data_IF_050946865477
#
_entry.id   IF_050946865477
#
_cell.length_a   1.000
_cell.length_b   1.000
_cell.length_c   1.000
_cell.angle_alpha   90.00
_cell.angle_beta   90.00
_cell.angle_gamma   90.00
#
_symmetry.space_group_name_H-M   'P 1'
#
loop_
_entity.id
_entity.type
_entity.pdbx_description
1 polymer ?
#
# COMPACT_ATOMS: atom_id res chain seq x y z
N UNK A 1 -8.21 -14.97 23.20
CA UNK A 1 -8.44 -13.61 22.62
C UNK A 1 -8.13 -13.20 20.69
N UNK A 2 -8.90 -13.13 20.20
CA UNK A 2 -8.40 -12.65 18.60
C UNK A 2 -7.70 -11.64 18.49
N UNK A 3 -6.32 -11.65 18.49
CA UNK A 3 -5.72 -10.34 17.88
C UNK A 3 -5.69 -9.66 16.82
N UNK A 4 -6.29 -8.45 16.65
CA UNK A 4 -6.47 -8.14 15.77
C UNK A 4 -5.93 -5.94 15.44
N UNK A 5 -5.80 -5.86 14.44
CA UNK A 5 -5.58 -4.20 14.59
C UNK A 5 -6.98 -3.68 15.30
N UNK A 6 -6.20 -2.71 15.84
CA UNK A 6 -7.28 -2.02 16.96
C UNK A 6 -7.92 -3.05 17.87
N UNK A 7 -6.80 -3.57 18.27
CA UNK A 7 -7.31 -4.77 19.74
C UNK A 7 -6.32 -4.39 20.89
N UNK A 8 -7.00 -3.89 22.29
CA UNK A 8 -5.74 -2.82 22.88
C UNK A 8 -4.65 -3.56 23.23
N UNK A 9 -4.64 -4.91 23.15
CA UNK A 9 -3.00 -5.20 23.17
C UNK A 9 -1.82 -5.18 22.43
N UNK A 10 -2.71 -5.11 21.19
CA UNK A 10 -1.61 -5.06 19.74
C UNK A 10 -1.26 -3.79 19.58
N UNK A 11 -2.14 -2.36 19.79
CA UNK A 11 -2.04 -1.29 20.02
C UNK A 11 -0.97 -0.91 21.03
N UNK A 12 -0.74 -1.81 22.57
CA UNK A 12 0.14 -1.29 23.57
C UNK A 12 1.56 -2.24 23.15
N UNK A 13 1.65 -2.77 22.42
CA UNK A 13 2.79 -4.02 22.52
C UNK A 13 3.64 -2.59 21.43
N UNK A 14 2.57 -2.55 19.87
CA UNK A 14 3.42 -1.59 18.75
C UNK A 14 3.86 0.10 19.78
N UNK A 15 2.82 0.84 20.58
CA UNK A 15 3.10 2.16 20.75
C UNK A 15 4.34 1.84 22.02
N UNK A 16 4.70 0.86 22.76
CA UNK A 16 5.65 0.02 24.16
C UNK A 16 6.99 0.01 23.24
N UNK A 17 6.73 -0.44 21.91
CA UNK A 17 8.03 -1.22 20.67
C UNK A 17 8.53 0.51 20.53
N UNK A 18 7.88 1.15 19.45
CA UNK A 18 7.79 2.40 18.91
C UNK A 18 8.83 3.18 20.19
N UNK A 19 7.99 3.72 21.12
CA UNK A 19 8.36 4.68 22.17
C UNK A 19 10.43 3.57 22.50
N UNK A 20 10.28 2.80 22.77
CA UNK A 20 11.55 2.30 23.21
C UNK A 20 12.98 2.59 21.86
N UNK A 21 12.28 2.11 20.68
CA UNK A 21 13.17 2.14 19.52
C UNK A 21 12.88 3.25 18.63
N UNK A 22 12.58 4.60 19.14
CA UNK A 22 11.83 5.19 17.82
C UNK A 22 13.21 6.31 17.71
N UNK A 23 14.51 6.65 18.97
CA UNK A 23 15.50 7.06 18.52
C UNK A 23 16.71 5.89 17.87
N UNK A 24 16.55 4.45 18.02
CA UNK A 24 17.08 3.95 16.78
C UNK A 24 16.77 4.49 15.41
N UNK A 25 15.48 4.42 14.58
CA UNK A 25 14.67 5.14 13.68
C UNK A 25 15.17 6.19 13.21
N UNK A 26 15.49 7.04 14.19
CA UNK A 26 15.93 8.35 13.73
C UNK A 26 17.50 8.36 13.61
N UNK A 27 18.46 7.63 14.38
CA UNK A 27 19.60 7.73 13.94
C UNK A 27 20.09 6.91 12.32
N UNK A 28 18.89 6.19 12.02
CA UNK A 28 18.89 5.42 10.53
C UNK A 28 19.96 4.26 10.10
N UNK A 29 20.13 4.04 9.19
CA UNK A 29 20.66 2.99 8.89
C UNK A 29 21.02 2.77 7.36
N UNK A 30 22.71 2.46 7.03
CA UNK A 30 22.48 1.86 5.95
C UNK A 30 22.45 0.73 5.03
N UNK A 31 21.89 0.59 3.97
CA UNK A 31 21.26 -0.67 3.39
C UNK A 31 22.09 -0.78 2.45
N UNK A 32 22.00 -2.12 1.62
CA UNK A 32 22.82 -2.40 0.23
C UNK A 32 21.68 -2.29 -0.69
N UNK A 33 21.41 -1.93 -1.61
CA UNK A 33 20.17 -2.84 -3.04
C UNK A 33 21.16 -3.48 -4.13
N UNK A 34 21.48 -4.71 -3.57
CA UNK A 34 21.74 -6.15 -4.73
C UNK A 34 21.18 -5.81 -5.49
N UNK A 35 20.09 -5.28 -6.51
CA UNK A 35 20.00 -4.73 -8.14
C UNK A 35 20.52 -3.92 -8.43
N UNK A 36 21.05 -2.84 -7.90
CA UNK A 36 21.48 -1.74 -8.56
C UNK A 36 22.85 -1.98 -8.67
N UNK A 37 23.29 -2.13 -10.34
CA UNK A 37 24.92 -1.94 -10.63
C UNK A 37 24.91 -0.17 -10.56
N UNK A 38 24.29 0.77 -10.48
CA UNK A 38 25.02 1.96 -10.57
C UNK A 38 25.77 2.04 -8.98
N UNK A 39 26.37 3.26 -9.07
CA UNK A 39 27.39 4.07 -8.14
C UNK A 39 26.75 5.19 -7.67
N UNK A 40 25.57 5.77 -7.65
CA UNK A 40 24.64 6.93 -6.92
C UNK A 40 23.92 5.97 -5.97
N UNK A 41 24.65 6.74 -4.49
CA UNK A 41 23.78 6.25 -3.66
C UNK A 41 22.33 7.46 -3.35
N UNK A 42 21.53 6.31 -2.69
CA UNK A 42 20.38 7.45 -2.46
C UNK A 42 20.02 7.58 -0.81
N UNK A 43 18.85 8.44 -0.31
CA UNK A 43 18.37 8.77 0.65
C UNK A 43 16.88 8.50 0.47
N UNK A 44 16.48 7.30 1.50
CA UNK A 44 14.99 7.01 1.78
C UNK A 44 14.54 7.39 3.17
N UNK A 45 13.82 8.26 3.14
CA UNK A 45 12.91 8.77 4.32
C UNK A 45 11.47 8.08 4.33
N UNK A 46 10.88 7.22 5.79
CA UNK A 46 9.99 6.97 6.08
C UNK A 46 9.16 7.71 6.66
N UNK A 47 8.07 8.18 6.36
CA UNK A 47 6.89 9.00 7.22
C UNK A 47 5.60 8.62 7.08
N UNK A 48 5.24 8.76 8.47
CA UNK A 48 3.90 8.45 8.91
C UNK A 48 3.01 9.89 8.35
N UNK A 49 1.93 9.38 8.08
CA UNK A 49 0.48 10.43 7.60
C UNK A 49 -0.40 9.27 7.84
N UNK A 50 -1.24 10.51 8.52
CA UNK A 50 -2.68 10.68 9.52
C UNK A 50 -3.75 11.31 8.24
N UNK A 51 -4.83 10.85 8.63
CA UNK A 51 -5.99 11.32 7.80
C UNK A 51 -6.84 11.28 8.76
N UNK A 52 -7.47 12.13 9.27
CA UNK A 52 -8.70 12.43 10.72
C UNK A 52 -10.09 13.06 10.22
N UNK A 53 -11.33 12.88 10.69
CA UNK A 53 -12.33 13.73 10.39
C UNK A 53 -12.64 13.89 11.69
N UNK A 54 -13.88 14.68 11.74
CA UNK A 54 -14.20 15.60 13.08
C UNK A 54 -14.80 15.06 13.86
N UNK A 55 -15.45 13.64 13.82
CA UNK A 55 -15.70 12.75 15.05
C UNK A 55 -14.19 13.03 16.36
N UNK A 56 -14.95 12.69 17.57
CA UNK A 56 -14.36 12.19 18.91
C UNK A 56 -14.35 10.93 19.19
N UNK A 57 -12.99 10.38 19.47
CA UNK A 57 -12.88 8.89 20.06
C UNK A 57 -13.21 9.33 21.66
N UNK A 58 -13.19 8.33 22.63
CA UNK A 58 -13.67 8.05 23.67
C UNK A 58 -12.44 9.03 24.79
N UNK A 59 -11.30 9.22 24.29
CA UNK A 59 -10.45 10.41 25.01
C UNK A 59 -10.63 11.98 24.87
N UNK A 60 -11.60 11.97 24.04
CA UNK A 60 -11.78 13.35 23.30
C UNK A 60 -11.28 13.93 21.95
N UNK A 61 -10.47 13.21 21.47
CA UNK A 61 -9.08 13.37 20.14
C UNK A 61 -10.05 13.36 19.40
N UNK A 62 -9.94 13.86 18.06
CA UNK A 62 -10.10 13.89 17.06
C UNK A 62 -9.65 12.04 16.24
N UNK A 63 -10.78 11.68 15.25
CA UNK A 63 -10.59 10.01 15.13
C UNK A 63 -9.76 10.46 13.31
N UNK A 64 -8.13 9.45 13.60
CA UNK A 64 -8.02 8.90 12.78
C UNK A 64 -8.82 7.84 11.80
N UNK A 65 -9.04 8.04 11.07
CA UNK A 65 -9.30 7.38 9.90
C UNK A 65 -8.80 6.78 8.70
N UNK A 66 -7.29 7.16 8.13
CA UNK A 66 -6.53 6.45 7.71
C UNK A 66 -5.44 6.83 8.18
N UNK A 67 -4.43 5.83 8.39
CA UNK A 67 -2.92 6.42 8.68
C UNK A 67 -1.81 5.01 8.09
N UNK A 68 -1.09 5.86 7.31
CA UNK A 68 0.11 5.53 6.06
C UNK A 68 1.29 5.88 6.03
N UNK A 69 2.38 4.78 6.17
CA UNK A 69 3.47 4.83 5.74
C UNK A 69 3.31 5.48 4.73
N UNK A 70 4.49 6.37 3.83
CA UNK A 70 5.16 7.34 2.76
C UNK A 70 6.30 6.70 2.80
N UNK A 71 6.95 6.54 1.70
CA UNK A 71 8.55 6.65 1.10
C UNK A 71 8.61 7.46 0.54
N UNK A 72 9.97 8.71 0.42
CA UNK A 72 10.42 9.42 -0.01
C UNK A 72 11.79 9.04 -0.13
N UNK A 73 12.07 8.84 -1.56
CA UNK A 73 13.79 8.96 -2.07
C UNK A 73 13.68 10.02 -2.86
N UNK A 74 15.45 10.11 -2.49
CA UNK A 74 16.44 11.17 -2.68
C UNK A 74 17.66 10.99 -3.26
N UNK A 75 17.64 11.38 -4.57
CA UNK A 75 19.10 11.05 -5.07
C UNK A 75 19.71 12.44 -5.66
N UNK A 76 21.34 12.45 -5.66
CA UNK A 76 21.88 13.72 -6.24
C UNK A 76 21.20 14.57 -7.00
N UNK A 77 20.66 13.82 -7.74
CA UNK A 77 20.40 15.24 -8.57
C UNK A 77 19.20 15.91 -8.06
N UNK A 78 18.92 15.47 -6.88
CA UNK A 78 17.89 16.46 -5.76
C UNK A 78 16.43 16.12 -6.34
N UNK A 79 16.21 15.13 -7.12
CA UNK A 79 14.57 15.30 -7.46
C UNK A 79 13.98 14.23 -6.40
N UNK A 80 13.20 14.29 -5.72
CA UNK A 80 12.41 13.66 -4.65
C UNK A 80 11.79 12.79 -5.69
N UNK A 81 11.36 11.14 -4.59
CA UNK A 81 10.88 10.23 -5.65
C UNK A 81 9.63 9.62 -4.39
N UNK A 82 8.05 9.68 -5.05
CA UNK A 82 7.31 8.70 -3.95
C UNK A 82 7.78 7.51 -4.43
N UNK A 83 7.83 6.28 -3.54
CA UNK A 83 7.65 5.10 -3.42
C UNK A 83 6.57 4.75 -2.92
N UNK A 84 5.95 3.57 -3.28
CA UNK A 84 4.51 3.16 -2.82
C UNK A 84 4.67 1.80 -1.40
N UNK A 85 5.27 1.24 -2.45
CA UNK A 85 6.16 -0.07 -1.51
C UNK A 85 7.16 0.22 -0.46
N UNK A 86 7.32 -0.57 0.66
CA UNK A 86 8.07 -0.44 1.80
C UNK A 86 9.77 -0.52 0.66
N UNK A 87 10.30 -0.13 0.10
CA UNK A 87 11.20 -0.44 -0.53
C UNK A 87 12.71 -1.10 -0.10
N UNK A 88 13.11 -0.56 1.26
CA UNK A 88 14.00 -1.10 2.51
C UNK A 88 13.69 -2.92 2.63
N UNK A 89 12.96 -3.30 2.08
CA UNK A 89 12.39 -4.90 2.14
C UNK A 89 13.53 -5.45 1.33
N UNK A 90 13.33 -5.10 0.75
CA UNK A 90 14.75 -5.37 -0.71
C UNK A 90 15.79 -5.02 -0.60
N UNK A 91 16.44 -4.74 0.77
CA UNK A 91 17.34 -4.21 0.66
C UNK A 91 18.21 -5.06 1.83
N UNK A 92 19.95 -5.28 1.84
CA UNK A 92 20.79 -5.87 2.75
C UNK A 92 20.86 -4.47 3.76
N UNK A 93 21.46 -5.56 4.77
CA UNK A 93 22.61 -4.94 5.90
C UNK A 93 23.73 -4.26 4.90
N UNK A 94 24.96 -3.35 5.05
CA UNK A 94 26.37 -3.62 5.05
C UNK A 94 26.89 -5.28 6.07
N UNK A 95 27.61 -5.85 5.25
CA UNK A 95 28.35 -7.16 5.39
C UNK A 95 29.11 -6.85 6.17
N UNK A 96 30.12 -7.37 7.51
CA UNK A 96 30.98 -7.10 8.03
C UNK A 96 32.41 -7.22 7.29
N UNK A 97 32.20 -7.47 5.76
CA UNK A 97 33.60 -7.43 5.06
C UNK A 97 33.70 -6.39 4.15
N UNK A 98 32.15 -5.13 4.09
CA UNK A 98 31.98 -4.35 3.53
C UNK A 98 32.60 -3.11 4.09
N UNK A 99 32.88 -1.85 3.36
CA UNK A 99 33.14 -0.70 3.42
C UNK A 99 32.24 0.27 4.56
N UNK A 100 32.86 0.27 5.91
CA UNK A 100 32.71 1.05 6.58
C UNK A 100 31.44 2.35 6.01
N UNK A 101 30.51 2.55 7.55
CA UNK A 101 29.44 3.68 7.22
C UNK A 101 30.11 5.32 7.08
N UNK A 102 31.41 5.26 7.80
CA UNK A 102 31.92 6.76 7.43
C UNK A 102 33.05 6.27 5.97
N UNK A 103 33.72 5.65 5.88
CA UNK A 103 34.36 5.60 4.14
C UNK A 103 33.28 5.53 2.88
N UNK A 104 31.92 4.91 2.89
CA UNK A 104 31.25 5.34 2.32
C UNK A 104 30.31 6.83 2.28
N UNK A 105 30.07 7.37 3.60
CA UNK A 105 29.69 8.70 3.66
C UNK A 105 30.88 9.77 3.28
N UNK A 106 32.32 9.30 3.14
CA UNK A 106 33.58 9.74 2.67
C UNK A 106 33.58 10.38 1.39
N UNK A 107 32.61 9.27 0.23
CA UNK A 107 32.73 9.24 -1.22
C UNK A 107 32.12 10.71 -1.89
N UNK A 108 32.81 11.16 -2.83
CA UNK A 108 32.01 11.90 -2.99
C UNK A 108 30.59 11.82 -4.04
N UNK A 109 30.32 10.93 -4.37
CA UNK A 109 28.81 10.51 -4.29
C UNK A 109 27.92 10.70 -3.31
N UNK A 110 28.21 11.11 -2.25
CA UNK A 110 27.76 11.23 -1.26
C UNK A 110 27.57 12.61 -0.26
N UNK A 111 28.56 13.17 -1.15
CA UNK A 111 29.04 14.79 -0.38
C UNK A 111 27.70 15.51 -0.75
N UNK A 112 26.26 15.49 -1.36
CA UNK A 112 24.93 16.23 -1.36
C UNK A 112 24.44 15.76 0.06
N UNK A 113 24.40 14.99 0.66
CA UNK A 113 23.93 14.11 1.49
C UNK A 113 24.23 15.13 3.13
N UNK A 114 23.01 16.19 3.18
CA UNK A 114 23.21 17.13 3.89
C UNK A 114 21.52 16.84 5.08
N UNK A 115 21.58 17.99 6.23
CA UNK A 115 20.58 17.83 7.05
C UNK A 115 19.63 18.65 6.46
N UNK A 116 19.73 19.11 5.64
CA UNK A 116 18.11 19.44 4.50
C UNK A 116 17.69 18.51 3.90
N UNK A 117 17.97 17.43 3.68
CA UNK A 117 17.12 16.14 3.04
C UNK A 117 15.97 16.10 3.84
N UNK A 118 15.64 16.09 5.15
CA UNK A 118 14.58 15.86 5.84
C UNK A 118 13.71 16.33 5.39
N UNK A 119 14.25 18.16 5.42
CA UNK A 119 13.01 18.89 5.41
C UNK A 119 12.47 18.74 3.99
N UNK A 120 13.14 18.82 2.92
CA UNK A 120 12.97 18.56 1.46
C UNK A 120 12.43 17.32 1.13
N UNK A 121 12.05 16.07 1.71
CA UNK A 121 11.55 15.14 2.10
C UNK A 121 10.36 15.34 2.39
N UNK A 122 9.97 15.89 3.66
CA UNK A 122 8.77 16.14 4.21
C UNK A 122 7.82 17.18 3.35
N UNK A 123 8.70 17.84 3.06
CA UNK A 123 7.93 19.41 1.96
C UNK A 123 7.20 18.69 0.63
N UNK A 124 8.13 17.73 -0.08
CA UNK A 124 7.78 16.77 -1.02
C UNK A 124 6.39 16.15 -1.23
N UNK A 125 6.00 15.46 0.32
CA UNK A 125 5.51 14.12 1.02
C UNK A 125 4.20 15.32 1.26
N UNK A 126 4.31 16.81 1.58
CA UNK A 126 3.35 17.52 1.77
C UNK A 126 2.56 18.12 0.35
N UNK A 127 3.36 18.32 -0.44
CA UNK A 127 2.62 19.03 -1.88
C UNK A 127 2.48 17.80 -2.90
N UNK A 128 3.02 16.46 -2.73
CA UNK A 128 2.68 16.11 -3.97
C UNK A 128 1.82 14.21 -3.08
N UNK A 129 2.36 13.77 -2.05
CA UNK A 129 2.25 12.26 -1.61
C UNK A 129 0.53 12.66 -0.60
N UNK A 130 0.71 13.85 -0.17
CA UNK A 130 -0.46 13.87 1.16
C UNK A 130 -1.46 14.29 0.42
N UNK A 131 -1.67 15.12 -0.71
CA UNK A 131 -2.78 15.15 -1.53
C UNK A 131 -3.69 14.02 -2.32
N UNK A 132 -2.59 12.81 -2.72
CA UNK A 132 -3.34 11.40 -3.27
C UNK A 132 -3.46 10.99 -2.25
N UNK A 133 -3.29 10.84 -0.87
CA UNK A 133 -3.78 9.74 0.17
C UNK A 133 -4.93 10.70 0.16
N UNK A 134 -5.05 11.77 0.95
CA UNK A 134 -6.32 12.38 0.83
C UNK A 134 -7.59 12.53 -0.11
N UNK A 135 -7.43 12.14 -1.03
CA UNK A 135 -8.24 11.90 -2.29
C UNK A 135 -8.87 10.41 -2.01
N UNK A 136 -7.83 9.43 -2.19
CA UNK A 136 -8.36 8.61 -2.20
C UNK A 136 -9.06 7.75 -1.04
N UNK A 137 -8.99 8.48 0.03
CA UNK A 137 -9.33 8.49 1.50
C UNK A 137 -11.02 9.13 1.43
N UNK A 138 -10.84 10.43 1.21
CA UNK A 138 -12.41 10.84 1.04
C UNK A 138 -13.09 10.49 0.24
N UNK A 139 -12.89 10.27 -1.21
CA UNK A 139 -13.70 9.49 -2.17
C UNK A 139 -14.26 8.39 -1.83
N UNK A 140 -13.70 7.42 -1.10
CA UNK A 140 -14.23 5.86 -0.39
C UNK A 140 -15.08 6.36 0.63
N UNK A 141 -14.15 7.71 1.30
CA UNK A 141 -15.37 7.73 2.56
C UNK A 141 -16.78 8.41 2.56
N UNK A 142 -16.76 9.41 2.03
CA UNK A 142 -17.89 10.03 1.49
C UNK A 142 -19.03 9.30 0.57
N UNK A 143 -18.26 8.12 -0.38
CA UNK A 143 -19.18 7.20 -0.88
C UNK A 143 -20.11 6.51 0.29
N UNK A 144 -19.41 6.04 1.37
CA UNK A 144 -19.66 4.90 2.07
C UNK A 144 -20.98 6.31 3.33
N UNK A 145 -20.42 6.95 3.66
CA UNK A 145 -21.28 8.19 4.08
C UNK A 145 -22.46 8.35 3.42
N UNK A 146 -22.49 8.85 2.31
CA UNK A 146 -23.78 9.11 1.90
C UNK A 146 -24.58 7.54 1.44
N UNK A 147 -24.00 6.13 1.71
CA UNK A 147 -24.85 5.28 1.71
C UNK A 147 -25.40 5.12 2.77
N UNK A 148 -24.79 5.47 3.67
CA UNK A 148 -24.94 5.23 5.31
C UNK A 148 -26.41 5.85 5.28
N UNK A 149 -26.37 7.42 5.05
CA UNK A 149 -26.87 8.46 5.14
C UNK A 149 -28.32 8.32 4.72
N UNK A 150 -28.21 7.56 3.29
CA UNK A 150 -29.56 7.20 2.63
C UNK A 150 -30.20 5.80 3.47
N UNK A 151 -29.79 4.98 3.72
CA UNK A 151 -30.38 3.71 4.28
C UNK A 151 -30.66 4.46 5.97
N UNK A 152 -29.97 5.08 6.84
CA UNK A 152 -30.45 5.68 7.91
C UNK A 152 -31.73 6.27 7.55
N UNK A 153 -31.75 7.50 6.64
CA UNK A 153 -32.91 7.94 6.13
C UNK A 153 -34.09 7.39 5.89
N UNK A 154 -34.20 6.32 5.43
CA UNK A 154 -34.83 5.21 4.72
C UNK A 154 -35.98 4.38 5.83
N UNK A 155 -34.91 3.93 6.38
CA UNK A 155 -35.02 3.25 7.93
C UNK A 155 -36.15 3.74 8.55
N UNK A 156 -35.58 4.87 9.35
CA UNK A 156 -35.79 5.70 10.43
C UNK A 156 -37.36 6.03 9.70
N UNK A 157 -37.49 7.18 9.02
CA UNK A 157 -38.38 7.76 8.32
C UNK A 157 -39.86 6.87 8.04
N UNK A 158 -39.42 5.51 8.03
CA UNK A 158 -40.22 4.88 7.92
C UNK A 158 -40.87 4.38 9.07
N UNK A 159 -40.11 3.93 10.12
CA UNK A 159 -40.36 3.74 11.63
C UNK A 159 -41.31 5.06 12.49
N UNK A 160 -40.80 5.97 11.99
CA UNK A 160 -41.18 7.17 12.63
C UNK A 160 -42.62 7.59 12.03
N UNK A 161 -42.83 7.52 10.48
CA UNK A 161 -43.89 8.01 9.97
C UNK A 161 -44.98 6.77 10.68
N UNK A 162 -44.80 5.31 11.02
CA UNK A 162 -45.51 4.01 11.33
C UNK A 162 -45.96 4.69 13.05
N UNK A 163 -44.92 5.51 13.29
CA UNK A 163 -45.19 5.68 15.20
C UNK A 163 -46.07 6.37 15.35
N UNK A 164 -46.37 7.36 14.40
CA UNK A 164 -46.98 8.80 14.17
C UNK A 164 -48.10 8.86 13.59
N UNK A 165 -48.07 7.88 12.76
CA UNK A 165 -49.93 7.47 12.49
C UNK A 165 -50.32 6.61 13.36
N UNK A 166 -49.68 5.71 14.01
CA UNK A 166 -50.65 5.16 15.19
C UNK A 166 -50.66 5.47 16.41
N UNK A 167 -50.09 6.96 16.63
CA UNK A 167 -50.48 7.82 17.91
C UNK A 167 -51.45 8.54 17.44
N UNK A 168 -51.71 8.88 16.34
CA UNK A 168 -53.03 9.47 16.09
C UNK A 168 -54.38 8.51 16.01
N UNK A 169 -54.31 7.16 15.24
CA UNK A 169 -55.19 6.25 15.49
C UNK A 169 -55.79 5.78 17.09
N UNK A 170 -54.78 5.65 17.50
CA UNK A 170 -54.79 5.95 19.37
C UNK A 170 -55.68 6.53 20.01
N UNK A 171 -55.03 7.68 19.36
CA UNK A 171 -55.69 8.98 20.22
C UNK A 171 -57.00 8.90 19.85
N UNK A 172 -57.41 8.86 18.23
CA UNK A 172 -58.98 9.14 18.26
C UNK A 172 -59.92 7.73 18.69
N UNK A 173 -59.00 6.69 19.12
CA UNK A 173 -59.92 5.84 19.98
C UNK A 173 -60.00 5.56 21.29
N UNK A 174 -58.94 6.51 21.87
CA UNK A 174 -59.12 7.10 22.97
C UNK A 174 -60.51 8.37 23.34
N UNK A 175 -60.47 9.23 22.46
CA UNK A 175 -61.73 9.97 22.61
C UNK A 175 -62.61 9.52 22.15
N UNK A 176 -63.10 8.42 21.18
CA UNK A 176 -63.82 7.17 21.27
C UNK A 176 -64.60 6.65 22.02
N UNK A 177 -63.55 7.11 23.69
CA UNK A 177 -63.66 5.87 24.91
C UNK A 177 -63.15 4.56 24.35
N UNK A 178 -62.82 4.17 23.75
CA UNK A 178 -62.38 2.77 23.49
C UNK A 178 -60.58 2.90 23.50
N UNK A 179 -60.32 3.00 25.18
CA UNK A 179 -58.66 2.88 25.69
C UNK A 179 -57.93 1.47 25.10
N UNK A 180 -56.83 1.82 25.06
CA UNK A 180 -56.23 0.63 24.46
C UNK A 180 -55.27 0.29 26.24
N UNK A 181 -55.23 -1.13 26.90
CA UNK A 181 -54.21 -1.46 28.24
C UNK A 181 -52.76 -1.38 27.96
N UNK A 182 -51.89 -1.65 26.63
CA UNK A 182 -50.99 -2.26 26.17
C UNK A 182 -50.42 -1.15 25.85
N UNK A 183 -51.07 0.14 25.30
CA UNK A 183 -50.11 1.08 24.45
C UNK A 183 -51.38 2.08 23.83
N UNK A 184 -50.79 3.47 24.84
CA UNK A 184 -51.29 4.57 24.69
C UNK A 184 -50.91 5.92 23.35
N UNK A 185 -52.12 6.83 23.21
CA UNK A 185 -51.30 7.33 21.76
C UNK A 185 -49.97 8.29 22.30
N UNK A 186 -49.91 8.55 23.64
CA UNK A 186 -48.61 8.97 24.39
C UNK A 186 -47.25 8.68 23.92
N UNK A 187 -47.56 7.30 24.61
CA UNK A 187 -46.37 6.80 24.53
C UNK A 187 -45.91 5.99 22.62
N UNK A 188 -47.22 6.09 22.41
CA UNK A 188 -46.69 5.99 20.62
C UNK A 188 -46.18 7.45 20.34
N UNK A 189 -46.25 8.41 20.34
CA UNK A 189 -46.01 9.26 20.09
C UNK A 189 -44.34 9.84 20.55
N UNK A 190 -43.79 9.75 21.88
CA UNK A 190 -43.04 9.56 22.15
C UNK A 190 -41.67 8.74 21.64
N UNK A 191 -42.80 6.80 21.00
CA UNK A 191 -41.87 6.77 20.36
C UNK A 191 -41.17 7.52 19.07
N UNK A 192 -41.91 8.20 18.69
CA UNK A 192 -41.58 8.35 17.26
C UNK A 192 -40.72 9.77 17.53
N UNK A 193 -41.28 10.69 18.46
CA UNK A 193 -40.02 11.91 18.84
C UNK A 193 -38.61 11.00 18.94
N UNK A 194 -38.42 10.18 19.77
CA UNK A 194 -37.57 9.30 20.20
C UNK A 194 -36.37 8.45 18.51
N UNK A 195 -37.78 8.41 17.88
CA UNK A 195 -36.55 8.02 16.28
C UNK A 195 -36.62 9.39 15.93
N UNK A 196 -37.05 10.22 15.86
CA UNK A 196 -36.42 11.90 15.15
C UNK A 196 -35.11 12.06 16.31
N UNK A 197 -35.02 12.34 17.17
CA UNK A 197 -34.25 12.63 17.57
C UNK A 197 -33.02 11.72 17.32
N UNK A 198 -33.25 10.50 17.54
CA UNK A 198 -31.90 9.47 16.93
C UNK A 198 -31.83 9.33 15.27
N UNK A 199 -32.41 9.88 14.58
CA UNK A 199 -32.71 10.27 12.91
C UNK A 199 -31.22 11.54 13.22
N UNK A 200 -31.75 12.73 13.90
CA UNK A 200 -31.18 13.74 14.01
C UNK A 200 -29.96 13.91 14.52
N UNK A 201 -29.63 12.80 15.86
CA UNK A 201 -27.81 12.69 16.22
C UNK A 201 -27.28 11.86 14.90
N UNK A 202 -28.06 10.91 14.36
CA UNK A 202 -26.95 9.89 13.58
C UNK A 202 -26.76 10.94 11.92
N UNK A 203 -27.43 11.40 12.08
CA UNK A 203 -27.22 12.97 11.09
C UNK A 203 -25.27 13.60 10.90
N UNK A 204 -25.90 14.30 12.31
CA UNK A 204 -24.73 15.24 12.99
C UNK A 204 -23.78 14.27 12.78
N UNK A 205 -23.68 13.04 13.44
CA UNK A 205 -22.66 12.25 13.48
C UNK A 205 -22.14 11.93 12.08
N UNK A 206 -22.54 11.80 11.22
CA UNK A 206 -22.51 11.52 9.29
C UNK A 206 -22.05 13.13 9.25
N UNK A 207 -22.38 14.19 9.41
CA UNK A 207 -21.34 15.48 9.04
C UNK A 207 -20.09 15.67 10.10
N UNK A 208 -20.44 14.92 10.81
CA UNK A 208 -18.79 14.88 11.13
C UNK A 208 -17.53 14.25 10.84
N UNK A 209 -18.40 13.21 10.17
CA UNK A 209 -17.59 11.88 9.81
C UNK A 209 -17.48 12.24 8.05
N UNK A 210 -18.26 13.22 7.97
CA UNK A 210 -17.94 13.78 6.24
C UNK A 210 -16.44 15.04 6.25
N UNK A 211 -16.09 15.44 7.15
CA UNK A 211 -15.24 16.62 7.73
C UNK A 211 -14.15 15.98 7.88
N UNK A 212 -13.06 15.74 6.72
CA UNK A 212 -11.99 14.76 7.00
C UNK A 212 -11.00 16.07 6.14
N UNK A 213 -10.32 15.90 6.96
CA UNK A 213 -8.89 16.54 6.81
C UNK A 213 -7.57 15.87 7.02
N UNK A 214 -5.99 15.84 6.09
CA UNK A 214 -4.78 15.41 6.66
C UNK A 214 -4.67 15.99 7.83
N UNK A 215 -3.12 15.46 8.34
CA UNK A 215 -2.78 15.92 9.14
C UNK A 215 -0.81 16.12 8.31
N UNK A 216 -0.10 16.98 9.09
CA UNK A 216 1.61 16.99 8.49
C UNK A 216 1.93 15.55 8.68
N UNK A 217 2.81 15.27 7.55
CA UNK A 217 3.36 14.07 7.62
C UNK A 217 4.30 13.98 8.52
N UNK A 218 4.74 12.95 9.29
CA UNK A 218 5.72 13.14 10.30
C UNK A 218 6.85 12.16 9.85
N UNK A 219 8.29 12.96 9.58
CA UNK A 219 9.18 11.85 9.51
C UNK A 219 9.71 11.24 10.77
N UNK A 220 10.11 9.69 10.10
CA UNK A 220 10.40 8.65 11.43
C UNK A 220 11.87 8.12 11.14
N UNK A 221 12.35 8.34 10.17
CA UNK A 221 13.55 8.39 10.35
C UNK A 221 13.79 8.36 8.77
N UNK A 222 15.45 8.51 8.50
CA UNK A 222 16.14 7.99 7.19
C UNK A 222 16.45 6.44 7.13
N UNK A 223 17.53 6.30 5.72
CA UNK A 223 18.08 5.69 5.81
C UNK A 223 19.15 5.81 4.25
N UNK A 224 20.23 5.60 3.96
CA UNK A 224 21.30 5.60 3.48
C UNK A 224 21.40 4.23 1.87
N UNK A 225 21.04 4.35 1.04
CA UNK A 225 21.01 3.44 0.23
C UNK A 225 21.97 3.16 -0.40
N UNK A 226 22.66 1.98 -0.49
CA UNK A 226 23.95 2.39 -1.42
C UNK A 226 24.07 0.78 -2.52
N UNK A 227 24.15 1.58 -3.46
CA UNK A 227 23.55 0.19 -5.06
C UNK A 227 25.12 -0.14 -4.97
N UNK A 228 24.81 -1.76 -5.02
CA UNK A 228 26.32 -2.88 -5.44
C UNK A 228 27.39 -2.70 -5.84
N UNK A 229 26.72 -1.74 -6.80
CA UNK A 229 28.22 -1.20 -7.77
C UNK A 229 28.86 -0.43 -7.36
N UNK A 230 28.27 0.89 -6.35
CA UNK A 230 29.61 1.91 -5.85
C UNK A 230 29.98 0.72 -4.34
N UNK A 231 29.69 -0.10 -4.31
CA UNK A 231 31.07 -0.81 -2.57
C UNK A 231 31.66 -1.96 -3.82
N UNK A 232 31.46 -2.60 -4.93
CA UNK A 232 32.23 -2.98 -5.72
C UNK A 232 33.44 -2.24 -6.44
N UNK A 233 33.20 -0.93 -7.09
CA UNK A 233 34.04 -0.07 -7.38
C UNK A 233 34.94 0.89 -6.27
N UNK A 234 34.18 0.20 -4.84
CA UNK A 234 35.38 0.74 -3.70
C UNK A 234 36.46 -0.16 -3.48
N UNK A 235 35.53 -1.56 -3.53
CA UNK A 235 36.71 -3.00 -3.24
C UNK A 235 37.19 -3.94 -3.93
N UNK A 236 37.10 -2.55 -5.47
CA UNK A 236 37.59 -3.16 -6.91
C UNK A 236 37.13 -4.57 -6.86
N UNK A 237 36.61 -5.18 -6.64
CA UNK A 237 35.70 -6.58 -6.62
C UNK A 237 34.80 -6.71 -7.80
N UNK A 238 35.19 -6.82 -9.17
CA UNK A 238 33.84 -6.99 -10.12
C UNK A 238 32.25 -7.05 -9.31
N UNK A 239 31.29 -6.31 -9.94
CA UNK A 239 29.94 -7.33 -9.26
C UNK A 239 29.85 -8.40 -9.98
N UNK A 240 29.27 -9.28 -9.31
CA UNK A 240 28.60 -10.74 -9.89
C UNK A 240 27.91 -10.55 -11.05
N UNK A 241 28.29 -10.31 -12.13
CA UNK A 241 27.84 -10.39 -13.44
C UNK A 241 27.26 -11.09 -13.70
N UNK A 242 25.76 -11.46 -13.28
CA UNK A 242 24.70 -12.00 -13.84
C UNK A 242 24.77 -11.22 -15.22
N UNK A 243 25.47 -12.10 -16.44
CA UNK A 243 25.62 -11.34 -17.23
C UNK A 243 25.44 -10.08 -18.20
N UNK A 244 25.99 -9.30 -18.19
CA UNK A 244 26.44 -7.69 -18.50
C UNK A 244 24.95 -6.98 -18.80
N UNK A 245 25.54 -5.91 -18.17
CA UNK A 245 23.79 -5.43 -17.12
C UNK A 245 22.89 -4.66 -18.05
N UNK A 246 23.62 -3.95 -18.98
CA UNK A 246 22.79 -3.71 -20.51
C UNK A 246 22.28 -4.57 -21.01
N UNK A 247 22.15 -5.67 -21.35
CA UNK A 247 21.65 -6.94 -21.71
C UNK A 247 20.81 -7.26 -21.09
N UNK A 248 20.79 -7.65 -19.57
CA UNK A 248 20.02 -7.98 -18.77
C UNK A 248 18.55 -6.35 -18.83
N UNK A 249 18.77 -5.24 -18.67
CA UNK A 249 17.96 -4.76 -18.96
C UNK A 249 17.11 -4.20 -20.69
N UNK A 250 17.72 -4.84 -21.33
CA UNK A 250 17.21 -4.64 -22.84
C UNK A 250 16.58 -5.90 -22.68
N UNK A 251 16.51 -7.14 -22.55
CA UNK A 251 16.05 -8.20 -21.87
C UNK A 251 14.40 -7.88 -20.95
N UNK A 252 14.83 -7.19 -20.07
CA UNK A 252 13.49 -7.42 -19.12
C UNK A 252 12.17 -6.13 -19.87
N UNK A 253 12.99 -4.97 -20.46
CA UNK A 253 12.27 -3.99 -21.08
C UNK A 253 11.37 -4.77 -22.62
N UNK A 254 11.86 -5.72 -22.76
CA UNK A 254 11.26 -6.24 -23.74
C UNK A 254 10.76 -7.86 -23.96
N UNK A 255 10.91 -8.34 -22.43
CA UNK A 255 9.82 -8.79 -21.60
C UNK A 255 8.87 -8.24 -22.06
N UNK A 256 8.88 -6.96 -20.76
CA UNK A 256 7.71 -6.31 -20.19
C UNK A 256 6.53 -5.94 -21.75
N UNK A 257 7.57 -5.34 -22.95
CA UNK A 257 6.72 -4.75 -24.03
C UNK A 257 5.90 -6.23 -24.84
N UNK A 258 6.44 -7.63 -24.30
CA UNK A 258 5.60 -8.61 -25.13
C UNK A 258 4.80 -9.15 -24.25
N UNK A 259 4.65 -8.87 -22.71
CA UNK A 259 3.85 -9.25 -21.99
C UNK A 259 2.38 -8.47 -22.07
N UNK A 260 2.50 -6.89 -22.11
CA UNK A 260 1.90 -6.18 -22.38
C UNK A 260 1.07 -6.37 -24.15
N UNK A 261 1.14 -6.67 -25.08
CA UNK A 261 1.01 -7.05 -26.24
C UNK A 261 -0.15 -8.51 -25.42
N UNK A 262 0.76 -9.14 -25.05
CA UNK A 262 -0.67 -10.70 -24.74
C UNK A 262 -1.59 -10.39 -23.94
N UNK A 263 -1.28 -9.43 -22.79
CA UNK A 263 -2.72 -9.14 -22.06
C UNK A 263 -3.21 -8.15 -23.24
N UNK A 264 -3.09 -7.02 -24.36
CA UNK A 264 -3.78 -6.75 -24.95
C UNK A 264 -4.91 -7.62 -25.74
N UNK A 265 -3.66 -8.81 -26.62
CA UNK A 265 -4.32 -9.92 -27.30
C UNK A 265 -5.82 -10.74 -26.56
N UNK A 266 -5.73 -10.82 -25.21
CA UNK A 266 -6.20 -11.00 -24.11
C UNK A 266 -7.63 -9.84 -23.62
N UNK A 267 -7.68 -8.78 -24.04
CA UNK A 267 -8.58 -7.80 -23.85
C UNK A 267 -8.39 -7.21 -22.76
N UNK A 268 -7.38 -7.45 -21.96
CA UNK A 268 -7.03 -6.64 -21.02
C UNK A 268 -6.81 -4.81 -21.28
N UNK A 269 -6.24 -3.86 -20.29
CA UNK A 269 -5.51 -2.63 -20.66
C UNK A 269 -4.33 -2.77 -20.25
N UNK A 270 -3.08 -3.10 -20.29
CA UNK A 270 -1.83 -2.83 -19.85
C UNK A 270 -1.20 -1.51 -19.33
N UNK A 271 -1.16 -1.50 -18.57
CA UNK A 271 0.49 0.00 -17.92
C UNK A 271 1.37 -0.76 -17.55
N UNK A 272 2.57 -0.26 -18.04
CA UNK A 272 4.09 -0.38 -17.31
C UNK A 272 4.76 0.28 -16.21
N UNK A 273 4.93 -0.23 -14.80
CA UNK A 273 4.86 0.24 -13.50
C UNK A 273 6.17 -0.02 -12.89
N UNK A 274 7.26 -0.38 -13.97
CA UNK A 274 8.60 -1.17 -13.62
C UNK A 274 9.10 0.00 -12.44
N UNK A 275 9.14 1.17 -12.78
CA UNK A 275 10.04 2.55 -12.81
C UNK A 275 9.05 3.29 -11.07
N UNK A 276 8.03 2.44 -11.20
CA UNK A 276 7.00 3.08 -9.38
C UNK A 276 7.72 1.72 -8.32
N UNK A 277 8.12 0.81 -8.45
CA UNK A 277 8.86 -0.03 -7.76
C UNK A 277 7.87 -0.56 -6.71
N UNK A 278 6.56 -1.11 -7.32
CA UNK A 278 5.03 -1.63 -6.83
C UNK A 278 5.16 -2.71 -6.02
N UNK A 279 6.44 -3.82 -6.67
CA UNK A 279 6.24 -5.28 -6.34
C UNK A 279 5.58 -6.31 -7.12
N UNK A 280 5.45 -5.29 -8.50
CA UNK A 280 5.24 -6.04 -9.90
C UNK A 280 5.44 -4.70 -11.21
N UNK A 281 5.34 -5.23 -12.54
CA UNK A 281 6.33 -4.29 -13.44
C UNK A 281 4.79 -4.15 -14.23
N UNK A 282 3.70 -4.58 -14.06
CA UNK A 282 2.29 -4.06 -15.46
C UNK A 282 0.95 -4.01 -14.01
N UNK A 283 0.76 -3.07 -14.50
CA UNK A 283 -0.96 -3.10 -14.01
C UNK A 283 -1.73 -3.11 -15.11
N UNK A 284 -2.57 -4.28 -15.13
CA UNK A 284 -3.52 -5.23 -16.61
C UNK A 284 -4.88 -5.16 -15.90
N UNK A 285 -5.57 -3.69 -16.49
CA UNK A 285 -6.48 -3.42 -15.82
C UNK A 285 -7.93 -4.33 -16.80
N UNK A 286 -8.83 -5.23 -16.02
CA UNK A 286 -10.00 -6.03 -16.63
C UNK A 286 -11.22 -4.86 -16.82
N UNK A 287 -11.53 -4.83 -18.19
CA UNK A 287 -12.55 -3.95 -18.64
C UNK A 287 -13.89 -4.43 -17.97
N UNK A 288 -14.61 -3.32 -17.06
CA UNK A 288 -16.31 -3.30 -16.93
C UNK A 288 -16.28 -4.11 -15.82
N UNK A 289 -14.85 -4.42 -15.08
CA UNK A 289 -15.18 -4.97 -13.70
C UNK A 289 -14.53 -4.11 -12.38
N UNK A 290 -13.57 -3.22 -12.88
CA UNK A 290 -12.86 -2.57 -11.55
C UNK A 290 -11.88 -3.33 -11.01
N UNK A 291 -11.43 -4.56 -11.79
CA UNK A 291 -10.22 -5.49 -11.42
C UNK A 291 -8.99 -4.75 -12.07
N UNK A 292 -8.10 -5.27 -11.20
CA UNK A 292 -6.81 -5.15 -11.68
C UNK A 292 -5.90 -6.43 -11.63
N UNK A 293 -5.07 -6.96 -12.56
CA UNK A 293 -3.88 -8.11 -12.53
C UNK A 293 -2.64 -7.52 -12.28
N UNK A 294 -1.77 -7.82 -11.37
CA UNK A 294 -0.57 -7.39 -10.76
C UNK A 294 0.34 -8.46 -11.35
N UNK A 295 1.39 -7.52 -12.53
CA UNK A 295 2.00 -8.69 -13.51
C UNK A 295 3.33 -8.61 -13.08
N UNK A 296 4.65 -9.28 -12.67
CA UNK A 296 5.59 -9.30 -12.46
C UNK A 296 6.38 -10.15 -13.80
N UNK A 297 7.07 -9.51 -13.68
CA UNK A 297 7.31 -9.51 -15.80
C UNK A 297 9.36 -10.70 -15.50
N UNK A 298 9.71 -11.77 -15.22
CA UNK A 298 11.47 -12.13 -15.62
C UNK A 298 11.31 -12.67 -17.03
N UNK A 299 12.78 -11.46 -17.48
CA UNK A 299 12.81 -12.19 -19.04
C UNK A 299 14.19 -13.02 -18.53
N UNK A 300 14.39 -14.15 -19.51
CA UNK A 300 15.19 -14.93 -19.57
C UNK A 300 15.96 -15.58 -20.80
N UNK A 301 16.96 -15.45 -21.18
CA UNK A 301 17.67 -16.41 -22.07
C UNK A 301 17.52 -17.70 -21.99
N UNK A 302 17.41 -18.34 -22.80
CA UNK A 302 17.58 -19.68 -22.72
C UNK A 302 18.68 -20.38 -22.09
N UNK A 303 18.36 -22.14 -21.02
CA UNK A 303 19.49 -22.25 -19.90
C UNK A 303 19.67 -21.31 -18.95
N UNK A 304 18.97 -20.49 -18.21
CA UNK A 304 18.95 -20.58 -16.82
C UNK A 304 18.13 -21.03 -15.87
N UNK A 305 18.96 -21.18 -14.49
CA UNK A 305 18.28 -22.52 -13.99
C UNK A 305 17.67 -22.41 -12.87
N UNK A 306 17.60 -20.74 -12.65
CA UNK A 306 17.04 -20.17 -11.74
C UNK A 306 16.31 -18.71 -11.79
N UNK A 307 15.53 -18.32 -11.24
CA UNK A 307 14.55 -16.83 -11.23
C UNK A 307 15.07 -16.31 -9.75
N UNK A 308 15.75 -15.42 -9.73
CA UNK A 308 15.91 -14.51 -8.68
C UNK A 308 13.88 -13.14 -8.42
N UNK A 309 13.96 -13.92 -7.16
CA UNK A 309 12.35 -13.04 -6.97
C UNK A 309 12.59 -12.31 -5.91
N UNK A 310 12.18 -11.05 -5.49
CA UNK A 310 12.52 -10.08 -4.51
C UNK A 310 11.66 -10.19 -3.31
N UNK A 311 12.15 -9.84 -2.31
CA UNK A 311 10.66 -9.78 -0.80
C UNK A 311 9.24 -9.32 -1.04
N UNK A 312 9.66 -7.84 -1.82
CA UNK A 312 8.37 -6.85 -2.28
C UNK A 312 7.23 -7.97 -3.22
N UNK A 313 7.99 -8.41 -4.16
CA UNK A 313 6.97 -9.21 -5.22
C UNK A 313 6.53 -10.51 -4.74
N UNK A 314 7.15 -11.18 -3.34
CA UNK A 314 7.16 -12.71 -2.88
C UNK A 314 5.50 -11.98 -1.79
N UNK A 315 5.99 -10.95 -1.36
CA UNK A 315 4.47 -10.12 -0.11
C UNK A 315 3.65 -9.86 -1.32
N UNK A 316 4.04 -9.14 -2.31
CA UNK A 316 2.76 -8.44 -2.67
C UNK A 316 1.55 -9.53 -3.83
N UNK A 317 2.15 -10.34 -4.16
CA UNK A 317 1.96 -12.38 -4.67
C UNK A 317 0.68 -12.88 -3.09
N UNK A 318 1.71 -12.92 -2.18
CA UNK A 318 0.72 -13.40 -0.84
C UNK A 318 -0.77 -12.57 -0.52
N UNK A 319 -0.17 -11.18 -0.50
CA UNK A 319 -1.29 -10.26 -0.56
C UNK A 319 -2.30 -10.34 -1.01
N UNK A 320 -2.26 -10.45 -2.22
CA UNK A 320 -3.00 -10.56 -3.68
C UNK A 320 -2.99 -11.87 -4.63
N UNK A 321 -3.16 -12.91 -3.83
CA UNK A 321 -3.04 -14.57 -4.61
C UNK A 321 -3.34 -14.65 -5.52
N UNK A 322 -5.06 -14.20 -5.73
CA UNK A 322 -5.82 -14.15 -7.17
C UNK A 322 -5.88 -13.39 -8.06
N UNK A 323 -5.50 -11.66 -8.08
CA UNK A 323 -5.26 -10.84 -8.91
C UNK A 323 -2.90 -10.83 -9.22
N UNK A 324 -2.36 -11.57 -8.76
CA UNK A 324 -1.46 -11.36 -9.02
C UNK A 324 -0.74 -12.91 -9.98
N UNK A 325 0.34 -12.16 -11.00
CA UNK A 325 1.01 -12.99 -11.97
C UNK A 325 2.32 -13.25 -11.89
N UNK A 326 3.00 -14.36 -11.97
CA UNK A 326 4.30 -14.22 -12.13
C UNK A 326 5.07 -14.89 -14.00
N UNK A 327 5.11 -14.01 -14.47
CA UNK A 327 5.04 -14.25 -16.28
C UNK A 327 6.32 -14.26 -16.57
N UNK A 328 6.77 -15.22 -16.47
CA UNK A 328 8.63 -15.67 -17.19
C UNK A 328 8.43 -15.74 -19.22
N UNK A 329 9.28 -14.88 -19.38
CA UNK A 329 9.78 -14.55 -21.17
C UNK A 329 10.87 -15.46 -20.84
N UNK A 330 10.69 -16.54 -21.74
CA UNK A 330 12.10 -17.62 -21.86
C UNK A 330 12.35 -16.88 -24.05
N UNK A 331 13.40 -16.69 -23.97
CA UNK A 331 13.54 -15.93 -25.27
C UNK A 331 14.37 -17.25 -26.35
N UNK A 332 14.24 -17.74 -26.90
CA UNK A 332 14.51 -18.97 -27.93
C UNK A 332 14.96 -18.75 -28.86
N UNK A 333 15.39 -17.24 -29.51
CA UNK A 333 15.75 -16.68 -30.36
C UNK A 333 15.74 -15.37 -30.77
N UNK A 334 16.63 -14.35 -31.84
CA UNK A 334 16.45 -12.90 -31.79
C UNK A 334 15.06 -12.77 -31.92
N UNK A 335 13.71 -13.48 -32.02
CA UNK A 335 12.62 -12.77 -32.36
C UNK A 335 12.02 -13.92 -31.80
N UNK A 336 12.28 -14.70 -31.23
CA UNK A 336 11.27 -15.97 -30.76
C UNK A 336 10.89 -15.66 -29.10
N UNK A 337 9.95 -15.85 -28.68
CA UNK A 337 9.54 -16.18 -27.26
C UNK A 337 9.10 -17.25 -26.74
N UNK A 338 8.73 -17.79 -25.80
CA UNK A 338 7.56 -18.16 -25.37
C UNK A 338 7.26 -17.50 -23.92
N UNK A 339 6.40 -17.58 -23.49
CA UNK A 339 4.91 -16.70 -22.29
C UNK A 339 4.81 -17.86 -21.26
N UNK A 340 5.34 -17.85 -20.14
CA UNK A 340 4.69 -18.61 -18.88
C UNK A 340 3.89 -17.98 -17.89
N UNK A 341 2.45 -18.26 -17.76
CA UNK A 341 2.19 -17.24 -17.03
C UNK A 341 1.78 -18.10 -15.52
N UNK A 342 1.95 -17.92 -14.70
CA UNK A 342 2.58 -18.80 -13.12
C UNK A 342 1.37 -17.79 -12.01
N UNK A 343 0.33 -18.28 -11.84
CA UNK A 343 -0.83 -17.59 -10.65
C UNK A 343 -0.54 -18.55 -9.70
N UNK A 344 -0.47 -17.88 -8.46
CA UNK A 344 -0.12 -18.03 -7.20
C UNK A 344 1.49 -18.53 -6.79
N UNK A 345 2.32 -17.79 -7.76
CA UNK A 345 3.69 -18.50 -7.33
C UNK A 345 4.68 -18.86 -6.63
N UNK A 346 3.83 -18.73 -5.25
CA UNK A 346 4.81 -18.10 -4.02
C UNK A 346 3.28 -18.67 -3.08
N UNK A 347 3.99 -19.83 -2.13
CA UNK A 347 3.38 -20.17 -0.98
C UNK A 347 3.43 -19.43 0.89
N UNK A 348 4.64 -18.95 0.57
CA UNK A 348 5.12 -18.73 2.14
C UNK A 348 6.17 -17.36 2.32
N UNK A 349 6.10 -16.46 3.15
CA UNK A 349 6.81 -15.89 3.32
C UNK A 349 8.75 -15.81 3.43
N UNK A 350 9.23 -14.59 2.95
CA UNK A 350 10.84 -14.95 3.34
C UNK A 350 10.98 -14.64 4.94
N UNK A 351 12.28 -15.63 5.29
CA UNK A 351 12.68 -15.44 6.75
C UNK A 351 13.08 -13.96 6.64
N UNK A 352 12.77 -12.88 7.89
CA UNK A 352 13.01 -11.66 8.17
C UNK A 352 14.03 -11.01 7.45
N UNK A 353 15.15 -11.56 7.64
CA UNK A 353 16.40 -11.11 6.91
C UNK A 353 16.82 -11.27 5.44
N UNK A 354 15.42 -12.13 4.71
CA UNK A 354 15.80 -12.47 3.25
C UNK A 354 15.42 -11.32 2.68
N UNK A 355 16.23 -10.90 1.55
CA UNK A 355 15.65 -9.36 0.56
C UNK A 355 15.02 -9.99 -0.60
N UNK A 356 15.55 -10.87 -1.15
CA UNK A 356 15.22 -12.08 -2.23
C UNK A 356 15.20 -13.69 -2.12
N UNK A 357 14.89 -14.42 -3.11
CA UNK A 357 15.13 -15.76 -2.86
C UNK A 357 15.02 -16.35 -4.60
N UNK A 358 15.60 -17.05 -4.52
CA UNK A 358 16.31 -17.69 -5.96
C UNK A 358 15.46 -18.76 -6.20
N UNK A 359 14.32 -19.24 -6.84
CA UNK A 359 13.91 -20.32 -7.09
C UNK A 359 14.41 -21.38 -8.38
N UNK A 360 13.95 -22.49 -8.22
CA UNK A 360 14.43 -23.09 -9.24
C UNK A 360 13.38 -22.88 -10.73
N UNK A 361 14.42 -22.54 -11.64
CA UNK A 361 13.24 -22.55 -13.08
C UNK A 361 12.22 -23.36 -13.73
N UNK A 362 12.61 -24.60 -13.67
CA UNK A 362 11.93 -25.92 -13.89
C UNK A 362 10.95 -26.19 -13.08
N UNK A 363 10.96 -26.12 -12.14
CA UNK A 363 9.95 -26.16 -10.96
C UNK A 363 9.19 -25.20 -10.67
N UNK A 364 8.99 -23.85 -11.15
CA UNK A 364 8.33 -22.74 -11.64
C UNK A 364 7.60 -23.19 -13.16
N UNK A 365 8.18 -23.64 -14.26
CA UNK A 365 7.61 -24.00 -15.25
C UNK A 365 6.53 -25.19 -15.26
N UNK A 366 7.14 -26.05 -14.73
CA UNK A 366 5.80 -26.98 -13.89
C UNK A 366 4.51 -26.65 -13.87
N UNK A 367 4.70 -25.34 -12.82
CA UNK A 367 3.29 -24.84 -12.60
C UNK A 367 2.68 -23.56 -13.70
N UNK A 368 3.20 -23.57 -14.69
CA UNK A 368 2.96 -22.88 -15.49
C UNK A 368 1.86 -22.76 -16.00
N UNK A 369 0.76 -21.71 -16.87
CA UNK A 369 0.01 -22.43 -18.15
C UNK A 369 0.01 -21.59 -18.98
N UNK A 370 -1.01 -21.46 -19.99
CA UNK A 370 -1.05 -20.37 -20.84
C UNK A 370 -1.24 -19.52 -20.02
N UNK A 371 -1.23 -18.28 -21.19
CA UNK A 371 -1.81 -17.02 -21.62
C UNK A 371 -3.52 -16.81 -20.85
N UNK A 372 -3.96 -16.18 -19.71
CA UNK A 372 -4.78 -16.03 -19.42
C UNK A 372 -5.48 -15.09 -18.70
#
# INVERSE_FOLDING_TARGET
AFVCPGHPLLDSVIDLTLERHRDLLKRGAVLVDEGDSGTQPRVLFYLEHAIQDASLTRSGERRVVSKRMLYVELTADGAPRHVHYAPYLDYRPLAVNEPGVETILNRPECAWINRELEQKAQGYAVAQVVPEHLTEVRDTKLALIAKTEAAVKDRLTKEITYWDHRAEQLKLQEQAGKPNARLNSGEARKRADLLQGRLQKRLEELKLEAQISPLPPVVLGGMLVVPAGLLAAMTGKAVPMSTAPVDTQISAARARAIVMEIERGLGFEPTDREFEKLGYDIESRVPGTGRLRFIEVKGRASGADTITVTRNEILHSLNKPEDFILVIVEFTGDNTHRAHYLRQPFQREPDFGVTSVNYDLADLLAQAGEPS
#
